data_IF_630235980704
#
_entry.id   IF_630235980704
#
_cell.length_a   1.000
_cell.length_b   1.000
_cell.length_c   1.000
_cell.angle_alpha   90.00
_cell.angle_beta   90.00
_cell.angle_gamma   90.00
#
_symmetry.space_group_name_H-M   'P 1'
#
loop_
_entity.id
_entity.type
_entity.pdbx_description
1 polymer ?
#
# COMPACT_ATOMS: atom_id res chain seq x y z
N UNK A 1 59.56 6.56 -4.56
CA UNK A 1 59.49 7.06 -3.29
C UNK A 1 57.90 6.49 -3.56
N UNK A 2 57.26 5.33 -3.35
CA UNK A 2 55.71 5.07 -3.12
C UNK A 2 55.20 5.71 -2.54
N UNK A 3 54.29 6.41 -2.00
CA UNK A 3 53.24 6.64 -1.38
C UNK A 3 51.99 6.06 -0.91
N UNK A 4 52.19 5.36 0.50
CA UNK A 4 51.66 4.32 0.67
C UNK A 4 50.54 4.98 1.17
N UNK A 5 49.46 4.94 0.43
CA UNK A 5 47.51 4.79 0.74
C UNK A 5 47.51 4.61 1.72
N UNK A 6 47.34 5.78 2.76
CA UNK A 6 46.73 4.82 4.24
C UNK A 6 45.33 4.46 3.81
N UNK A 7 44.95 2.90 4.54
CA UNK A 7 44.05 2.15 4.92
C UNK A 7 43.28 2.90 6.22
N UNK A 8 41.87 3.22 5.25
CA UNK A 8 40.79 3.86 6.63
C UNK A 8 40.63 2.87 8.14
N UNK A 9 41.06 4.09 8.58
CA UNK A 9 41.18 3.23 10.30
C UNK A 9 39.86 1.94 10.85
N UNK A 10 39.81 1.38 11.26
CA UNK A 10 38.53 0.24 11.31
C UNK A 10 37.59 1.10 12.39
N UNK A 11 37.47 2.45 13.05
CA UNK A 11 36.71 2.90 14.41
C UNK A 11 35.36 3.63 13.28
N UNK A 12 35.65 3.82 12.33
CA UNK A 12 34.36 4.64 11.62
C UNK A 12 33.79 4.18 10.71
N UNK A 13 32.48 3.26 11.06
CA UNK A 13 31.78 2.65 10.01
C UNK A 13 31.26 3.67 9.18
N UNK A 14 31.26 3.83 7.60
CA UNK A 14 31.02 5.04 6.84
C UNK A 14 29.44 5.32 7.16
N UNK A 15 29.43 6.91 7.28
CA UNK A 15 27.84 7.30 7.80
C UNK A 15 26.59 7.10 7.01
N UNK A 16 25.84 6.04 7.17
CA UNK A 16 25.02 6.51 6.03
C UNK A 16 24.59 7.39 5.41
N UNK A 17 24.18 6.81 4.19
CA UNK A 17 24.27 8.49 3.11
C UNK A 17 22.65 9.01 3.86
N UNK A 18 22.54 10.52 4.34
CA UNK A 18 21.58 10.79 4.35
C UNK A 18 20.21 10.61 3.40
N UNK A 19 19.06 10.44 4.01
CA UNK A 19 17.79 10.28 2.90
C UNK A 19 17.68 11.10 2.04
N UNK A 20 17.17 10.35 0.92
CA UNK A 20 16.99 11.57 -0.32
C UNK A 20 15.82 12.46 0.23
N UNK A 21 16.07 13.63 -0.18
CA UNK A 21 14.99 14.75 0.61
C UNK A 21 13.32 14.15 0.49
N UNK A 22 13.37 13.21 -0.15
CA UNK A 22 11.97 12.87 -0.80
C UNK A 22 11.40 11.41 -0.13
N UNK A 23 12.44 10.88 0.74
CA UNK A 23 11.85 10.19 1.81
C UNK A 23 11.85 10.49 3.19
N UNK A 24 11.70 12.22 2.83
CA UNK A 24 11.85 12.94 4.42
C UNK A 24 10.08 12.90 4.66
N UNK A 25 9.85 12.29 6.22
CA UNK A 25 8.65 11.45 7.25
C UNK A 25 7.32 12.49 6.85
N UNK A 26 8.11 14.05 7.16
CA UNK A 26 7.52 15.12 7.39
C UNK A 26 6.76 15.47 5.96
N UNK A 27 7.43 15.39 4.91
CA UNK A 27 6.99 15.69 3.00
C UNK A 27 5.45 14.18 3.26
N UNK A 28 5.91 13.39 4.04
CA UNK A 28 4.45 11.96 3.42
C UNK A 28 3.74 12.82 4.54
N UNK A 29 3.64 12.93 5.56
CA UNK A 29 2.53 13.56 6.81
C UNK A 29 1.88 14.95 6.57
N UNK A 30 2.44 16.08 6.01
CA UNK A 30 2.03 16.83 4.75
C UNK A 30 1.20 15.81 3.82
N UNK A 31 1.93 15.66 3.06
CA UNK A 31 0.87 14.81 1.83
C UNK A 31 -0.37 13.95 2.59
N UNK A 32 0.11 13.16 3.52
CA UNK A 32 -1.11 12.60 4.05
C UNK A 32 -2.27 13.60 4.96
N UNK A 33 -1.86 14.68 5.51
CA UNK A 33 -2.73 15.59 6.06
C UNK A 33 -4.03 16.15 4.99
N UNK A 34 -3.45 16.99 3.85
CA UNK A 34 -3.53 17.43 3.40
C UNK A 34 -4.35 16.67 2.20
N UNK A 35 -3.82 15.27 1.72
CA UNK A 35 -5.44 14.69 1.07
C UNK A 35 -6.42 13.90 2.12
N UNK A 36 -5.99 13.49 3.55
CA UNK A 36 -6.77 12.88 3.97
C UNK A 36 -8.70 14.33 3.89
N UNK A 37 -7.85 16.20 4.56
CA UNK A 37 -8.55 16.87 4.83
C UNK A 37 -9.64 16.93 3.34
N UNK A 38 -8.67 16.64 2.37
CA UNK A 38 -10.25 17.05 0.76
C UNK A 38 -10.19 15.92 0.64
N UNK A 39 -9.71 14.16 1.35
CA UNK A 39 -11.13 13.43 0.89
C UNK A 39 -12.39 13.04 1.96
N UNK A 40 -12.00 13.80 3.19
CA UNK A 40 -13.18 14.15 4.50
C UNK A 40 -13.90 15.01 3.91
N UNK A 41 -13.56 15.86 3.07
CA UNK A 41 -14.26 16.82 2.66
C UNK A 41 -15.15 16.66 1.39
N UNK A 42 -14.71 15.76 0.85
CA UNK A 42 -15.64 15.05 -0.57
C UNK A 42 -16.62 13.75 -0.16
N UNK A 43 -16.37 13.38 1.56
CA UNK A 43 -16.75 11.29 1.44
C UNK A 43 -18.42 11.87 1.19
N UNK A 44 -19.42 12.38 1.29
CA UNK A 44 -20.91 12.60 1.40
C UNK A 44 -21.14 12.97 0.16
N UNK A 45 -20.20 13.67 -0.57
CA UNK A 45 -20.42 13.88 -2.69
C UNK A 45 -20.06 12.76 -3.07
N UNK A 46 -19.11 12.24 -3.10
CA UNK A 46 -19.10 10.58 -3.31
C UNK A 46 -19.80 9.34 -2.98
N UNK A 47 -20.24 9.50 -1.74
CA UNK A 47 -21.29 8.22 -1.41
C UNK A 47 -22.81 8.71 -2.05
N UNK A 48 -23.02 9.95 -1.94
CA UNK A 48 -24.66 10.17 -2.71
C UNK A 48 -24.44 9.94 -4.35
N UNK A 49 -23.43 10.53 -4.47
CA UNK A 49 -23.18 10.08 -6.32
C UNK A 49 -23.06 9.01 -6.95
N UNK A 50 -21.98 7.96 -5.60
CA UNK A 50 -22.29 6.33 -5.94
C UNK A 50 -23.62 5.70 -5.74
N UNK A 51 -24.59 6.26 -4.74
CA UNK A 51 -25.85 5.80 -4.40
C UNK A 51 -26.83 5.79 -5.46
N UNK A 52 -26.68 7.36 -5.42
CA UNK A 52 -27.51 7.55 -7.09
C UNK A 52 -27.16 7.02 -8.26
N UNK A 53 -26.54 6.00 -8.43
CA UNK A 53 -25.77 5.80 -9.69
C UNK A 53 -25.95 4.13 -9.70
N UNK A 54 -25.77 3.29 -8.51
CA UNK A 54 -25.27 1.59 -8.77
C UNK A 54 -26.38 1.00 -9.46
N UNK A 55 -25.54 0.32 -10.26
CA UNK A 55 -25.84 -0.54 -11.59
C UNK A 55 -25.49 -2.00 -10.96
N UNK A 56 -25.96 -3.09 -10.68
CA UNK A 56 -26.19 -4.35 -10.30
C UNK A 56 -24.78 -4.85 -11.05
N UNK A 57 -24.89 -5.45 -12.47
CA UNK A 57 -23.90 -6.06 -12.93
C UNK A 57 -22.84 -5.32 -12.39
N UNK A 58 -22.26 -3.88 -12.37
CA UNK A 58 -21.09 -3.09 -12.59
C UNK A 58 -20.47 -3.42 -10.74
N UNK A 59 -21.62 -3.42 -9.43
CA UNK A 59 -21.77 -3.81 -8.59
C UNK A 59 -20.97 -5.23 -8.21
N UNK A 60 -21.56 -6.12 -9.00
CA UNK A 60 -20.82 -7.17 -8.79
C UNK A 60 -19.44 -7.60 -9.87
N UNK A 61 -19.30 -6.78 -10.67
CA UNK A 61 -17.95 -6.53 -11.02
C UNK A 61 -16.72 -6.19 -9.98
N UNK A 62 -16.95 -4.92 -9.54
CA UNK A 62 -16.60 -4.34 -8.45
C UNK A 62 -15.87 -5.32 -7.18
N UNK A 63 -17.39 -5.92 -7.13
CA UNK A 63 -16.66 -7.21 -5.72
C UNK A 63 -16.02 -7.96 -6.25
N UNK A 64 -15.97 -8.29 -7.53
CA UNK A 64 -14.75 -9.64 -8.36
C UNK A 64 -13.82 -8.76 -8.30
N UNK A 65 -12.85 -7.58 -8.41
CA UNK A 65 -12.28 -6.51 -8.62
C UNK A 65 -11.16 -6.47 -7.17
N UNK A 66 -12.37 -6.43 -6.36
CA UNK A 66 -12.00 -6.03 -4.88
C UNK A 66 -11.41 -7.34 -4.54
N UNK A 67 -12.19 -8.61 -4.68
CA UNK A 67 -11.57 -9.70 -3.95
C UNK A 67 -9.95 -9.88 -5.00
N UNK A 68 -9.89 -10.18 -6.14
CA UNK A 68 -8.59 -9.87 -6.63
C UNK A 68 -7.66 -8.89 -6.33
N UNK A 69 -8.18 -8.00 -6.04
CA UNK A 69 -6.99 -6.77 -5.10
C UNK A 69 -6.94 -7.00 -3.41
N UNK A 70 -7.55 -8.16 -3.04
CA UNK A 70 -6.47 -8.35 -0.94
C UNK A 70 -5.79 -8.79 -1.12
N UNK A 71 -5.62 -8.69 -0.02
CA UNK A 71 -3.62 -9.37 0.16
C UNK A 71 -3.38 -11.00 0.06
N UNK A 72 -4.09 -11.79 0.49
CA UNK A 72 -4.01 -12.80 0.13
C UNK A 72 -3.97 -13.30 -1.36
N UNK A 73 -4.84 -12.59 -2.15
CA UNK A 73 -5.04 -13.06 -3.73
C UNK A 73 -3.33 -12.75 -3.94
N UNK A 74 -2.94 -11.00 -3.63
CA UNK A 74 -1.85 -10.13 -4.49
C UNK A 74 -0.73 -11.16 -4.16
N UNK A 75 -0.40 -12.23 -2.85
CA UNK A 75 -0.05 -12.70 -1.92
C UNK A 75 0.48 -13.81 -3.00
N UNK A 76 -0.61 -14.20 -3.61
CA UNK A 76 -0.73 -15.69 -3.77
C UNK A 76 -0.34 -15.71 -5.33
N UNK A 77 -1.00 -14.50 -6.18
CA UNK A 77 -0.49 -14.36 -7.71
C UNK A 77 1.67 -13.59 -7.69
N UNK A 78 2.22 -13.51 -6.71
CA UNK A 78 3.12 -12.52 -6.48
C UNK A 78 4.00 -14.01 -6.27
N UNK A 79 3.83 -15.29 -5.05
CA UNK A 79 4.05 -16.45 -4.85
C UNK A 79 4.24 -17.40 -5.93
N UNK A 80 3.37 -17.59 -7.10
CA UNK A 80 3.38 -17.83 -7.88
C UNK A 80 4.23 -17.31 -9.62
N UNK A 81 4.29 -15.82 -9.34
CA UNK A 81 5.38 -15.68 -10.33
C UNK A 81 7.03 -15.52 -9.92
N UNK A 82 7.28 -15.64 -8.70
CA UNK A 82 7.92 -15.52 -7.57
C UNK A 82 9.40 -17.16 -7.85
N UNK A 83 8.14 -17.89 -8.27
CA UNK A 83 8.56 -19.37 -8.18
C UNK A 83 8.89 -19.38 -10.21
N UNK A 84 8.01 -19.05 -10.68
CA UNK A 84 8.61 -18.85 -12.04
C UNK A 84 9.33 -18.52 -12.64
N UNK A 85 9.63 -17.28 -12.17
CA UNK A 85 10.99 -16.01 -12.39
C UNK A 85 12.48 -16.76 -11.91
N UNK A 86 11.84 -17.40 -10.44
CA UNK A 86 12.88 -17.77 -10.17
C UNK A 86 13.57 -19.43 -11.05
N UNK A 87 12.51 -20.25 -11.41
CA UNK A 87 13.46 -20.90 -12.41
C UNK A 87 13.72 -20.33 -13.89
N UNK A 88 13.26 -19.19 -13.74
CA UNK A 88 14.01 -18.26 -15.10
C UNK A 88 15.17 -17.70 -14.82
N UNK A 89 15.90 -17.85 -13.71
CA UNK A 89 16.64 -17.14 -12.96
C UNK A 89 17.19 -15.92 -13.37
N UNK A 90 16.25 -15.35 -13.23
CA UNK A 90 15.78 -13.66 -13.22
C UNK A 90 15.65 -12.91 -12.16
N UNK A 91 17.05 -12.35 -11.61
CA UNK A 91 17.23 -11.92 -10.30
C UNK A 91 16.63 -10.35 -9.99
N UNK A 92 16.80 -10.03 -10.87
CA UNK A 92 16.03 -8.62 -10.61
C UNK A 92 14.60 -8.39 -10.43
N UNK A 93 13.87 -9.51 -11.19
CA UNK A 93 12.27 -9.91 -11.31
C UNK A 93 11.96 -10.52 -10.12
N UNK A 94 12.77 -11.45 -9.56
CA UNK A 94 12.85 -12.06 -7.84
C UNK A 94 12.95 -10.69 -6.98
N UNK A 95 13.98 -9.66 -7.13
CA UNK A 95 13.99 -8.59 -6.31
C UNK A 95 12.21 -7.94 -6.18
N UNK A 96 12.75 -7.54 -7.15
CA UNK A 96 11.38 -6.71 -7.60
C UNK A 96 9.96 -7.45 -6.70
N UNK A 97 9.54 -8.45 -7.10
CA UNK A 97 8.31 -9.52 -6.59
C UNK A 97 8.49 -9.34 -5.16
N UNK A 98 9.90 -9.67 -4.62
CA UNK A 98 10.36 -10.01 -3.15
C UNK A 98 9.98 -8.33 -2.69
N UNK A 99 10.47 -6.59 -2.99
CA UNK A 99 10.17 -5.93 -2.60
C UNK A 99 8.37 -5.60 -2.50
N UNK A 100 7.60 -5.78 -3.54
CA UNK A 100 6.24 -6.01 -3.95
C UNK A 100 5.53 -6.81 -2.78
N UNK A 101 5.81 -7.84 -2.21
CA UNK A 101 5.24 -8.96 -1.40
C UNK A 101 5.73 -8.23 0.29
N UNK A 102 6.72 -7.70 0.40
CA UNK A 102 6.87 -6.83 1.95
C UNK A 102 6.04 -5.87 1.65
N UNK A 103 6.25 -4.94 0.38
CA UNK A 103 5.49 -2.93 0.84
C UNK A 103 4.42 -3.63 1.14
N UNK A 104 3.52 -4.60 0.12
CA UNK A 104 1.99 -4.61 0.35
C UNK A 104 1.88 -5.38 1.78
N UNK A 105 2.33 -6.42 2.19
CA UNK A 105 2.41 -6.82 3.55
C UNK A 105 2.30 -5.69 4.72
N UNK A 106 3.29 -4.68 4.54
CA UNK A 106 3.51 -3.48 5.40
C UNK A 106 2.55 -2.86 5.64
N UNK A 107 2.29 -1.89 4.23
CA UNK A 107 1.06 -1.37 4.34
C UNK A 107 -0.46 -2.24 4.69
N UNK A 108 -0.45 -2.76 4.63
CA UNK A 108 -1.74 -3.86 4.81
C UNK A 108 -1.49 -3.78 6.22
N UNK A 109 -0.28 -4.38 6.87
CA UNK A 109 -0.32 -4.24 8.87
C UNK A 109 -0.50 -3.01 9.33
N UNK A 110 -0.17 -1.69 8.63
CA UNK A 110 -0.08 -0.63 9.36
C UNK A 110 -1.69 -0.15 9.16
N UNK A 111 -2.22 -0.12 7.88
CA UNK A 111 -3.70 0.24 7.80
C UNK A 111 -4.35 -0.97 8.45
N UNK A 112 -4.14 -2.17 8.42
CA UNK A 112 -5.31 -3.09 9.43
C UNK A 112 -5.44 -2.80 11.04
N UNK A 113 -4.13 -2.31 11.03
CA UNK A 113 -3.59 -1.40 12.77
C UNK A 113 -5.10 -0.64 13.19
N UNK A 114 -4.58 0.57 12.33
CA UNK A 114 -5.64 1.83 12.22
C UNK A 114 -6.64 1.93 12.06
N UNK A 115 -7.21 0.75 11.02
CA UNK A 115 -8.65 0.61 10.82
C UNK A 115 -9.33 -0.05 12.45
N UNK A 116 -8.27 -0.98 13.13
CA UNK A 116 -8.76 -1.88 14.21
C UNK A 116 -8.85 -0.72 15.18
N UNK A 117 -8.37 -0.04 14.90
CA UNK A 117 -8.38 1.21 16.68
C UNK A 117 -9.59 2.75 16.22
N UNK A 118 -9.32 2.64 14.98
CA UNK A 118 -10.28 4.22 14.62
C UNK A 118 -11.58 3.99 14.72
N UNK A 119 -12.34 2.34 14.67
CA UNK A 119 -13.59 1.95 14.54
C UNK A 119 -14.56 2.88 14.13
N UNK A 120 -14.29 3.58 12.63
CA UNK A 120 -14.70 4.29 11.62
C UNK A 120 -16.39 3.56 11.04
N UNK A 121 -17.08 3.60 11.30
CA UNK A 121 -18.53 2.93 10.60
C UNK A 121 -18.03 3.42 9.08
N UNK A 122 -18.63 2.29 8.28
CA UNK A 122 -18.66 1.55 6.61
C UNK A 122 -19.65 2.32 6.47
N UNK A 123 -19.79 3.23 5.05
CA UNK A 123 -20.99 3.82 4.22
C UNK A 123 -22.16 3.02 3.92
N UNK A 124 -21.67 1.64 3.94
CA UNK A 124 -22.91 0.34 3.99
C UNK A 124 -23.25 -0.24 5.55
N UNK A 125 -22.90 0.62 6.70
CA UNK A 125 -23.45 0.10 7.95
C UNK A 125 -24.37 1.38 8.02
N UNK A 126 -25.68 0.56 8.31
CA UNK A 126 -26.96 1.12 8.54
C UNK A 126 -27.50 0.97 10.02
N UNK A 127 -26.83 0.47 10.52
CA UNK A 127 -27.06 0.35 11.97
C UNK A 127 -26.51 1.76 13.36
N UNK A 128 -25.36 2.16 12.26
CA UNK A 128 -25.16 3.70 13.11
C UNK A 128 -25.09 4.93 12.38
N UNK A 129 -24.88 6.20 12.50
CA UNK A 129 -24.59 6.98 11.82
C UNK A 129 -23.28 7.02 11.19
N UNK A 130 -22.74 7.45 10.19
CA UNK A 130 -21.56 8.23 9.88
C UNK A 130 -20.86 8.70 10.83
N UNK A 131 -19.95 7.79 11.86
CA UNK A 131 -18.72 8.27 13.03
C UNK A 131 -17.61 7.56 12.51
N UNK A 132 -16.74 7.74 14.02
CA UNK A 132 -15.76 7.22 15.08
C UNK A 132 -16.26 6.84 16.17
N UNK A 133 -16.28 5.49 16.26
CA UNK A 133 -16.74 4.86 17.40
C UNK A 133 -15.43 4.30 18.11
N UNK A 134 -14.18 4.22 17.44
CA UNK A 134 -13.23 3.79 18.62
C UNK A 134 -13.42 1.83 18.75
N UNK A 135 -12.82 1.58 19.98
CA UNK A 135 -12.82 -0.06 19.77
C UNK A 135 -13.95 -0.20 21.07
N UNK A 136 -14.26 0.81 21.78
CA UNK A 136 -15.51 0.36 22.46
C UNK A 136 -17.09 1.10 22.03
N UNK A 137 -18.10 0.73 21.88
CA UNK A 137 -19.41 1.50 21.59
C UNK A 137 -20.39 0.37 22.10
N UNK A 138 -21.66 1.48 23.01
CA UNK A 138 -22.28 1.11 23.38
C UNK A 138 -22.36 -0.49 23.78
N UNK A 139 -21.48 -0.89 25.00
CA UNK A 139 -21.05 -2.12 25.64
C UNK A 139 -20.34 -3.21 25.55
N UNK A 140 -20.17 -2.96 24.22
CA UNK A 140 -19.87 -3.36 23.01
C UNK A 140 -18.20 -3.19 22.34
N UNK A 141 -17.17 -4.68 22.20
CA UNK A 141 -15.87 -4.47 21.82
C UNK A 141 -16.22 -4.06 20.10
N UNK A 142 -15.81 -3.40 19.16
CA UNK A 142 -15.91 -3.18 18.19
C UNK A 142 -14.83 -4.07 17.08
N UNK A 143 -13.75 -4.53 17.81
CA UNK A 143 -12.86 -5.19 17.54
C UNK A 143 -13.29 -6.68 16.56
N UNK A 144 -12.51 -6.74 15.48
CA UNK A 144 -13.46 -7.78 14.33
C UNK A 144 -15.12 -7.91 13.74
N UNK A 145 -15.35 -6.60 14.34
CA UNK A 145 -16.53 -6.36 13.70
C UNK A 145 -16.34 -5.07 12.35
N UNK A 146 -16.96 -6.28 11.19
CA UNK A 146 -16.51 -5.94 9.73
C UNK A 146 -16.99 -4.32 9.78
N UNK A 147 -18.16 -3.96 9.75
CA UNK A 147 -18.96 -2.95 9.81
C UNK A 147 -18.37 -1.60 10.34
N UNK A 148 -17.51 -1.68 11.26
CA UNK A 148 -16.27 -0.12 12.31
C UNK A 148 -15.22 -0.79 11.69
N UNK A 149 -15.04 -1.27 10.50
CA UNK A 149 -13.48 -1.14 10.01
C UNK A 149 -13.12 -0.68 8.58
N UNK A 150 -13.53 1.20 8.50
CA UNK A 150 -13.86 1.91 7.03
C UNK A 150 -12.11 2.24 6.94
N UNK A 151 -11.96 2.76 7.90
CA UNK A 151 -10.32 3.34 7.59
C UNK A 151 -9.03 3.16 8.19
N UNK A 152 -8.09 3.15 7.28
CA UNK A 152 -8.41 3.61 6.05
C UNK A 152 -8.42 2.33 5.21
N UNK A 153 -8.11 2.39 4.22
CA UNK A 153 -8.90 1.28 3.17
C UNK A 153 -7.20 0.61 3.02
N UNK A 154 -8.03 -1.07 3.60
CA UNK A 154 -6.42 -1.96 3.50
C UNK A 154 -6.38 -2.25 2.31
N UNK A 155 -7.06 -2.79 1.50
CA UNK A 155 -7.12 -2.99 0.00
C UNK A 155 -6.41 -2.05 -0.86
N UNK A 156 -6.83 -0.88 -0.56
CA UNK A 156 -6.01 0.10 -1.77
C UNK A 156 -4.54 0.29 -1.07
N UNK A 157 -4.41 0.52 0.02
CA UNK A 157 -2.83 0.27 0.67
C UNK A 157 -1.93 -0.42 0.32
N UNK A 158 -2.83 -1.83 0.12
CA UNK A 158 -2.06 -3.02 -0.27
C UNK A 158 -1.89 -2.78 -1.59
N UNK A 159 -2.84 -2.72 -2.83
CA UNK A 159 -2.55 -2.54 -4.13
C UNK A 159 -1.81 -1.61 -4.50
N UNK A 160 -1.69 -0.15 -3.76
CA UNK A 160 -0.57 1.13 -4.16
C UNK A 160 0.56 0.47 -3.82
N UNK A 161 0.85 0.03 -2.36
CA UNK A 161 2.31 -0.25 -1.93
C UNK A 161 2.66 -1.57 -3.10
N UNK A 162 1.82 -2.93 -3.30
CA UNK A 162 2.04 -3.62 -4.19
C UNK A 162 2.53 -3.14 -5.88
N UNK A 163 1.79 -2.64 -6.26
CA UNK A 163 2.01 -2.59 -7.91
C UNK A 163 2.70 -0.66 -7.77
N UNK A 164 3.33 0.08 -6.73
CA UNK A 164 3.76 1.23 -6.71
C UNK A 164 5.60 0.59 -6.51
N UNK A 165 5.86 -0.06 -5.67
CA UNK A 165 7.32 -0.64 -6.20
C UNK A 165 7.47 -0.89 -7.84
N UNK A 166 6.97 -1.57 -8.54
CA UNK A 166 7.35 -1.41 -10.16
C UNK A 166 7.43 -0.34 -10.50
N UNK A 167 6.92 1.12 -10.02
CA UNK A 167 7.14 2.09 -10.55
C UNK A 167 8.46 2.92 -10.31
N UNK A 168 8.79 2.47 -8.88
CA UNK A 168 10.18 2.48 -8.03
C UNK A 168 10.88 2.15 -8.67
N UNK A 169 10.98 0.78 -9.00
CA UNK A 169 12.25 0.14 -9.69
C UNK A 169 12.46 0.08 -10.89
N UNK A 170 11.47 0.53 -11.73
CA UNK A 170 12.08 0.97 -13.32
C UNK A 170 12.28 2.34 -13.46
N UNK A 171 11.30 3.46 -13.08
CA UNK A 171 11.46 4.59 -12.76
C UNK A 171 11.33 5.10 -14.80
N UNK A 172 9.81 3.99 -15.39
CA UNK A 172 9.29 4.21 -16.51
C UNK A 172 8.33 4.74 -16.69
N UNK A 173 7.97 5.48 -17.49
CA UNK A 173 6.41 5.99 -18.02
C UNK A 173 5.47 4.90 -18.21
N UNK A 174 5.63 3.59 -17.88
CA UNK A 174 4.47 2.30 -18.34
C UNK A 174 4.76 1.60 -17.30
N UNK A 175 5.81 1.83 -16.19
CA UNK A 175 6.10 1.35 -14.91
C UNK A 175 4.74 2.05 -14.07
N UNK A 176 4.57 3.11 -14.34
CA UNK A 176 3.32 3.65 -13.47
C UNK A 176 1.57 3.39 -13.76
N UNK A 177 1.83 2.87 -15.17
CA UNK A 177 0.71 2.20 -15.82
C UNK A 177 0.04 1.46 -14.43
N UNK A 178 1.14 0.66 -14.43
CA UNK A 178 0.26 -0.44 -13.26
C UNK A 178 -0.03 0.20 -11.42
N UNK A 179 -0.26 1.84 -11.74
CA UNK A 179 -1.03 2.20 -10.22
C UNK A 179 -2.40 2.30 -11.00
N UNK A 180 -3.13 2.09 -12.59
CA UNK A 180 -4.51 2.20 -13.02
C UNK A 180 -4.70 1.24 -12.56
N UNK A 181 -4.34 -0.62 -12.34
CA UNK A 181 -4.79 -1.58 -11.73
C UNK A 181 -4.75 -1.54 -10.00
N UNK A 182 -4.21 -0.78 -9.04
CA UNK A 182 -4.44 -0.21 -7.80
C UNK A 182 -5.51 0.61 -8.03
N UNK A 183 -5.72 1.59 -8.45
CA UNK A 183 -6.50 2.66 -8.59
C UNK A 183 -8.15 1.92 -8.92
N UNK A 184 -8.10 0.83 -9.74
CA UNK A 184 -9.44 0.40 -10.37
C UNK A 184 -9.82 -0.86 -8.84
N UNK A 185 -8.75 -0.88 -8.30
CA UNK A 185 -8.89 -1.80 -6.83
C UNK A 185 -9.34 -0.84 -5.99
N UNK A 186 -8.66 0.48 -5.59
CA UNK A 186 -9.42 1.37 -4.83
C UNK A 186 -11.08 1.72 -5.57
N UNK A 187 -11.48 1.91 -6.49
CA UNK A 187 -12.82 2.29 -7.23
C UNK A 187 -13.41 1.61 -6.44
N UNK A 188 -13.05 0.30 -6.88
CA UNK A 188 -14.03 -0.93 -6.81
C UNK A 188 -14.73 -0.92 -4.81
N UNK A 189 -13.90 -0.42 -4.36
CA UNK A 189 -14.00 0.09 -2.53
C UNK A 189 -15.10 0.67 -2.48
N UNK A 190 -15.14 1.87 -3.11
CA UNK A 190 -15.49 3.24 -3.16
C UNK A 190 -17.30 2.48 -3.98
N UNK A 191 -17.44 1.48 -5.33
CA UNK A 191 -18.72 1.46 -5.35
C UNK A 191 -19.51 0.66 -5.02
N UNK A 192 -18.73 -0.64 -4.31
CA UNK A 192 -19.31 -1.39 -3.18
C UNK A 192 -19.66 -0.84 -2.36
N UNK A 193 -19.74 0.31 -1.77
CA UNK A 193 -19.81 1.41 -0.27
C UNK A 193 -19.65 0.91 0.68
N UNK A 194 -17.91 0.29 0.67
CA UNK A 194 -17.37 -0.90 1.75
C UNK A 194 -16.44 0.66 2.35
N UNK A 195 -15.69 1.53 1.48
CA UNK A 195 -15.36 2.62 2.26
C UNK A 195 -15.69 4.01 1.78
N UNK A 196 -15.13 5.25 2.91
CA UNK A 196 -14.96 6.16 2.06
C UNK A 196 -14.17 6.54 1.48
N UNK A 197 -14.54 8.02 0.37
CA UNK A 197 -13.19 8.32 -0.27
C UNK A 197 -12.16 8.71 0.20
N UNK A 198 -11.89 9.27 1.29
CA UNK A 198 -11.02 9.47 2.27
C UNK A 198 -10.25 8.66 2.86
N UNK A 199 -10.87 7.34 3.12
CA UNK A 199 -10.67 6.26 3.53
C UNK A 199 -9.34 5.35 2.06
N UNK A 200 -9.60 5.98 1.15
CA UNK A 200 -9.31 5.32 -0.51
C UNK A 200 -7.91 5.57 -0.59
N UNK A 201 -8.35 7.48 -0.46
CA UNK A 201 -6.99 8.23 -0.46
C UNK A 201 -5.98 8.20 -0.01
N UNK A 202 -6.20 7.69 1.92
CA UNK A 202 -5.79 7.91 2.71
C UNK A 202 -4.68 6.52 2.65
N UNK A 203 -5.30 5.21 1.97
CA UNK A 203 -5.07 4.41 1.66
C UNK A 203 -4.09 4.36 0.64
N UNK A 204 -4.33 4.56 -0.68
CA UNK A 204 -3.13 5.37 -2.06
C UNK A 204 -1.89 5.89 -1.09
N UNK A 205 -1.78 6.94 -0.42
CA UNK A 205 -0.78 7.46 0.12
C UNK A 205 0.15 6.81 1.09
N UNK A 206 -0.49 5.97 2.04
CA UNK A 206 0.09 4.80 3.07
C UNK A 206 1.01 3.79 1.76
N UNK A 207 -0.23 3.26 1.00
CA UNK A 207 0.80 2.40 -0.32
C UNK A 207 1.92 2.62 -0.45
N UNK A 208 1.98 3.89 -1.38
CA UNK A 208 2.62 4.64 -2.16
C UNK A 208 3.64 5.23 -1.46
N UNK A 209 3.88 5.10 -0.20
CA UNK A 209 4.77 5.54 0.95
C UNK A 209 5.47 3.90 1.24
N UNK A 210 5.16 3.43 1.34
CA UNK A 210 5.53 1.43 1.66
C UNK A 210 6.23 1.25 0.52
N UNK A 211 5.08 1.72 -0.81
CA UNK A 211 6.40 0.86 -2.16
C UNK A 211 7.30 1.56 -2.10
N UNK A 212 7.98 2.69 -1.89
CA UNK A 212 9.11 3.84 -2.17
C UNK A 212 9.84 3.39 -0.86
N UNK A 213 9.52 3.28 0.76
CA UNK A 213 10.46 3.02 1.90
C UNK A 213 10.93 1.58 1.53
N UNK A 214 10.35 0.23 1.05
CA UNK A 214 10.85 -0.85 0.83
C UNK A 214 12.11 -0.78 -0.44
N UNK A 215 11.12 -0.40 -1.53
CA UNK A 215 12.32 -0.49 -2.82
C UNK A 215 13.57 0.59 -2.03
N UNK A 216 13.40 1.29 -1.51
CA UNK A 216 14.95 2.21 -1.04
C UNK A 216 15.84 1.47 0.09
N UNK A 217 14.96 0.81 1.02
CA UNK A 217 15.69 0.15 2.01
C UNK A 217 15.91 -1.45 1.87
N UNK A 218 15.01 -2.02 1.09
CA UNK A 218 15.23 -3.23 1.44
C UNK A 218 15.77 -4.08 -0.38
N UNK A 219 15.67 -2.71 -1.17
CA UNK A 219 15.99 -3.53 -1.95
C UNK A 219 17.38 -3.44 -2.21
N UNK A 220 18.60 -2.77 -1.93
CA UNK A 220 19.87 -2.89 -1.67
C UNK A 220 20.08 -3.88 -1.22
N UNK A 221 19.76 -4.28 0.48
CA UNK A 221 19.58 -5.30 1.17
C UNK A 221 19.79 -6.67 -0.02
N UNK A 222 18.88 -7.06 -0.61
CA UNK A 222 18.14 -8.15 -1.66
C UNK A 222 19.05 -8.18 -2.34
N UNK A 223 20.01 -6.75 -3.02
CA UNK A 223 21.07 -7.27 -3.76
C UNK A 223 22.51 -7.84 -3.23
N UNK A 224 22.57 -8.01 -2.17
CA UNK A 224 23.42 -8.62 -1.17
C UNK A 224 23.54 -9.84 -1.22
N UNK A 225 22.49 -10.66 -1.13
CA UNK A 225 22.01 -12.42 -0.96
C UNK A 225 22.64 -12.83 -2.42
N UNK A 226 23.64 -13.81 -1.92
CA UNK A 226 24.23 -14.40 -3.00
C UNK A 226 23.00 -14.93 -4.16
N UNK A 227 21.88 -15.75 -3.66
CA UNK A 227 21.08 -16.18 -4.28
C UNK A 227 20.72 -15.38 -5.77
N UNK A 228 21.07 -13.89 -5.45
CA UNK A 228 20.64 -12.96 -6.59
C UNK A 228 21.69 -12.10 -7.44
N UNK A 229 23.31 -12.78 -7.12
CA UNK A 229 24.38 -12.26 -7.73
C UNK A 229 24.54 -12.80 -9.18
N UNK A 230 23.50 -14.13 -9.98
CA UNK A 230 24.06 -14.76 -10.81
C UNK A 230 23.69 -14.23 -11.90
N UNK A 231 23.24 -12.76 -12.61
CA UNK A 231 22.84 -12.40 -13.34
C UNK A 231 23.84 -11.51 -14.23
N UNK A 232 25.33 -12.24 -14.45
CA UNK A 232 26.47 -11.52 -14.82
C UNK A 232 26.44 -12.64 -15.68
#
# INVERSE_FOLDING_TARGET
MESRRAEPSPENPPRAAPLPAWLDPLIWAGVLIVVACLGFFFDQTVVGAIAGHQIRWLEQGAGVISKFGDWPELMGYATVALVGVGFARKATLVKVILCMMIAGTLAGAVTNSVRLLSGRARPNNHEVPPGWYGLWYQGQWLLGKYKFHSFPSGHTATAFAFFGVIGFAYRRRWAWGFLVVAGVIGWSRLYINAHFFSDVLVGVVVGLFFAQLTWERAGPVLNSLRLLQHDK
#
